data_IF_247443714992
#
_entry.id   IF_247443714992
#
_cell.length_a   1.000
_cell.length_b   1.000
_cell.length_c   1.000
_cell.angle_alpha   90.00
_cell.angle_beta   90.00
_cell.angle_gamma   90.00
#
_symmetry.space_group_name_H-M   'P 1'
#
loop_
_entity.id
_entity.type
_entity.pdbx_description
1 polymer ?
#
# COMPACT_ATOMS: atom_id res chain seq x y z
N UNK A 1 26.06 11.79 3.96
CA UNK A 1 25.10 10.48 3.49
C UNK A 1 24.82 10.06 2.32
N UNK A 2 25.11 9.06 1.90
CA UNK A 2 24.80 8.36 0.63
C UNK A 2 23.32 8.24 0.19
N UNK A 3 23.20 9.20 -0.49
CA UNK A 3 21.56 8.61 -1.67
C UNK A 3 21.76 7.41 -1.79
N UNK A 4 20.83 6.96 -0.92
CA UNK A 4 20.37 5.09 -0.89
C UNK A 4 19.09 5.46 -2.03
N UNK A 5 19.49 5.86 -3.60
CA UNK A 5 18.80 6.10 -4.59
C UNK A 5 18.32 4.61 -4.93
N UNK A 6 17.05 4.28 -4.76
CA UNK A 6 16.34 2.67 -5.02
C UNK A 6 16.31 2.68 -6.87
N UNK A 7 16.53 1.80 -7.25
CA UNK A 7 16.39 1.65 -8.51
C UNK A 7 14.83 0.79 -8.99
N UNK A 8 14.16 1.34 -9.65
CA UNK A 8 13.35 0.96 -10.64
C UNK A 8 12.52 -0.55 -10.17
N UNK A 9 12.88 -1.40 -9.85
CA UNK A 9 12.76 -2.63 -9.07
C UNK A 9 12.76 -2.33 -8.00
N UNK A 10 13.59 -2.32 -7.30
CA UNK A 10 13.62 -2.27 -5.98
C UNK A 10 12.43 -0.93 -5.48
N UNK A 11 12.03 -0.06 -6.54
CA UNK A 11 10.82 1.09 -5.74
C UNK A 11 9.63 -0.30 -6.28
N UNK A 12 9.74 -1.00 -7.50
CA UNK A 12 8.37 -1.89 -7.81
C UNK A 12 8.16 -2.88 -6.77
N UNK A 13 9.19 -3.33 -5.79
CA UNK A 13 9.37 -4.14 -4.79
C UNK A 13 8.83 -3.66 -3.58
N UNK A 14 9.15 -2.74 -3.39
CA UNK A 14 8.66 -1.79 -1.89
C UNK A 14 7.59 -1.42 -2.18
N UNK A 15 7.09 -1.14 -3.38
CA UNK A 15 5.27 -1.05 -3.61
C UNK A 15 4.30 -2.37 -3.49
N UNK A 16 4.46 -3.37 -3.83
CA UNK A 16 4.13 -4.78 -3.71
C UNK A 16 4.11 -5.50 -2.16
N UNK A 17 5.45 -5.22 -1.79
CA UNK A 17 5.15 -4.91 -0.17
C UNK A 17 4.06 -4.21 0.49
N UNK A 18 4.03 -2.84 0.43
CA UNK A 18 3.13 -2.12 1.17
C UNK A 18 1.77 -2.68 0.73
N UNK A 19 0.74 -2.92 -0.54
CA UNK A 19 -0.09 -3.66 -1.36
C UNK A 19 -0.65 -4.77 -0.35
N UNK A 20 0.67 -5.73 -0.06
CA UNK A 20 0.55 -6.95 0.61
C UNK A 20 0.16 -6.78 1.98
N UNK A 21 0.54 -5.50 2.54
CA UNK A 21 0.51 -4.89 4.07
C UNK A 21 -1.07 -4.31 3.70
N UNK A 22 -1.65 -3.51 3.33
CA UNK A 22 -2.35 -2.72 3.11
C UNK A 22 -4.03 -3.99 2.69
N UNK A 23 -3.47 -5.20 1.76
CA UNK A 23 -4.78 -6.45 1.88
C UNK A 23 -4.67 -6.80 3.18
N UNK A 24 -3.56 -7.46 3.97
CA UNK A 24 -3.21 -8.30 5.06
C UNK A 24 -3.96 -7.58 6.29
N UNK A 25 -3.56 -6.35 6.00
CA UNK A 25 -4.48 -5.42 7.25
C UNK A 25 -6.05 -5.52 6.92
N UNK A 26 -6.77 -4.82 5.88
CA UNK A 26 -7.79 -5.61 5.83
C UNK A 26 -8.68 -6.36 5.47
N UNK A 27 -8.01 -7.41 4.92
CA UNK A 27 -8.47 -8.83 5.28
C UNK A 27 -9.18 -9.36 6.82
N UNK A 28 -7.78 -9.40 7.44
CA UNK A 28 -7.58 -9.25 9.09
C UNK A 28 -8.34 -8.88 9.70
N UNK A 29 -9.13 -7.26 9.48
CA UNK A 29 -9.87 -6.89 10.04
C UNK A 29 -11.31 -7.68 9.88
N UNK A 30 -11.74 -7.51 8.45
CA UNK A 30 -13.01 -8.50 7.85
C UNK A 30 -13.52 -9.87 9.00
N UNK A 31 -12.32 -10.54 9.22
CA UNK A 31 -12.42 -11.56 9.93
C UNK A 31 -13.34 -11.65 11.47
N UNK A 32 -13.04 -10.29 11.94
CA UNK A 32 -13.65 -9.86 13.28
C UNK A 32 -14.75 -8.90 13.35
N UNK A 33 -15.27 -8.67 12.16
CA UNK A 33 -16.52 -8.05 11.68
C UNK A 33 -17.37 -8.14 11.01
N UNK A 34 -18.86 -7.38 10.85
CA UNK A 34 -19.83 -8.43 10.04
C UNK A 34 -20.68 -6.80 9.37
N UNK A 35 -21.30 -7.13 8.55
CA UNK A 35 -22.17 -5.96 8.10
C UNK A 35 -21.25 -5.31 7.28
N UNK A 36 -22.15 -4.08 7.33
CA UNK A 36 -21.24 -2.70 6.71
C UNK A 36 -19.80 -2.75 7.05
N UNK A 37 -19.50 -2.53 8.16
CA UNK A 37 -17.89 -3.23 8.77
C UNK A 37 -17.25 -3.50 7.53
N UNK A 38 -17.57 -5.10 7.49
CA UNK A 38 -16.83 -6.21 7.03
C UNK A 38 -16.80 -5.83 5.25
N UNK A 39 -18.36 -5.52 5.01
CA UNK A 39 -18.36 -5.06 3.06
C UNK A 39 -17.29 -4.06 3.03
N UNK A 40 -17.07 -3.20 3.58
CA UNK A 40 -16.12 -2.29 3.37
C UNK A 40 -14.92 -2.70 3.56
N UNK A 41 -14.04 -3.06 4.44
CA UNK A 41 -13.29 -3.96 5.02
C UNK A 41 -12.77 -5.13 3.96
N UNK A 42 -13.52 -5.99 2.89
CA UNK A 42 -13.30 -6.74 1.67
C UNK A 42 -13.13 -5.88 0.69
N UNK A 43 -14.33 -4.64 0.69
CA UNK A 43 -13.77 -3.98 -0.64
C UNK A 43 -12.32 -3.22 -0.84
N UNK A 44 -12.09 -2.51 0.10
CA UNK A 44 -10.76 -2.01 0.19
C UNK A 44 -9.75 -3.16 0.26
N UNK A 45 -9.75 -4.02 0.57
CA UNK A 45 -8.53 -5.43 0.52
C UNK A 45 -8.61 -5.94 -1.32
N UNK A 46 -9.94 -5.69 -1.51
CA UNK A 46 -10.29 -5.93 -3.17
C UNK A 46 -8.63 -4.63 -4.14
N UNK A 47 -8.96 -3.76 -3.42
CA UNK A 47 -8.38 -2.74 -4.31
C UNK A 47 -6.60 -2.71 -4.02
N UNK A 48 -6.15 -3.03 -2.85
CA UNK A 48 -4.72 -3.65 -2.34
C UNK A 48 -4.60 -4.59 -3.37
N UNK A 49 -5.18 -5.35 -3.50
CA UNK A 49 -4.91 -6.63 -4.40
C UNK A 49 -4.91 -6.41 -6.03
N UNK A 50 -5.90 -5.78 -6.30
CA UNK A 50 -5.28 -4.72 -7.46
C UNK A 50 -4.25 -4.07 -8.14
N UNK A 51 -3.84 -3.38 -7.10
CA UNK A 51 -2.58 -2.33 -7.38
C UNK A 51 -1.21 -3.39 -6.88
N UNK A 52 -1.56 -4.29 -5.92
CA UNK A 52 -0.21 -5.47 -6.21
C UNK A 52 -0.25 -6.21 -7.29
N UNK A 53 -1.37 -6.19 -8.34
CA UNK A 53 -1.01 -7.01 -9.20
C UNK A 53 -0.40 -6.23 -10.10
N UNK A 54 -0.46 -5.07 -10.18
CA UNK A 54 -0.36 -3.90 -11.45
C UNK A 54 1.38 -4.07 -11.25
N UNK A 55 1.69 -3.79 -9.61
CA UNK A 55 3.31 -3.47 -9.79
C UNK A 55 3.51 -4.64 -10.17
N UNK A 56 3.15 -5.83 -9.50
CA UNK A 56 4.23 -7.21 -9.98
C UNK A 56 4.08 -7.69 -11.21
N UNK A 57 3.03 -7.16 -12.57
CA UNK A 57 3.06 -7.17 -13.75
C UNK A 57 4.24 -6.32 -14.33
N UNK A 58 4.32 -5.11 -14.06
CA UNK A 58 5.10 -4.16 -14.36
C UNK A 58 6.61 -4.48 -13.72
N UNK A 59 6.88 -5.42 -12.16
CA UNK A 59 7.98 -5.66 -12.12
C UNK A 59 8.27 -7.00 -13.12
N UNK A 60 7.75 -7.81 -13.37
CA UNK A 60 8.33 -8.94 -14.57
C UNK A 60 8.26 -8.58 -15.70
N UNK A 61 7.34 -7.41 -16.42
CA UNK A 61 8.01 -6.79 -17.12
C UNK A 61 9.11 -6.12 -17.49
N UNK A 62 10.00 -5.13 -16.33
CA UNK A 62 10.98 -4.60 -16.29
C UNK A 62 11.86 -5.88 -16.08
N UNK A 63 11.96 -7.08 -15.33
CA UNK A 63 12.88 -8.12 -14.48
C UNK A 63 13.03 -8.39 -15.93
N UNK A 64 12.50 -9.34 -16.80
CA UNK A 64 12.93 -9.80 -17.96
C UNK A 64 13.63 -9.24 -19.24
N UNK A 65 13.66 -7.70 -19.29
CA UNK A 65 14.50 -7.13 -19.59
C UNK A 65 15.95 -6.88 -19.29
N UNK A 66 16.55 -7.04 -18.24
CA UNK A 66 17.70 -6.55 -17.75
C UNK A 66 18.48 -7.96 -17.57
N UNK A 67 19.67 -7.72 -18.04
CA UNK A 67 20.90 -8.63 -17.92
C UNK A 67 21.16 -8.92 -16.72
N UNK A 68 21.13 -8.19 -15.59
CA UNK A 68 21.45 -8.06 -14.17
C UNK A 68 20.04 -9.18 -13.90
N UNK A 69 20.29 -10.18 -12.89
CA UNK A 69 19.66 -10.56 -11.51
C UNK A 69 19.35 -10.19 -10.41
N UNK A 70 17.89 -9.89 -10.48
CA UNK A 70 17.26 -9.71 -8.68
C UNK A 70 16.65 -10.03 -8.19
N UNK A 71 16.87 -11.75 -8.12
CA UNK A 71 16.61 -12.81 -7.25
C UNK A 71 16.73 -12.41 -5.66
N UNK A 72 16.98 -11.40 -5.41
CA UNK A 72 18.10 -10.80 -3.82
C UNK A 72 16.82 -10.52 -3.78
N UNK A 73 15.84 -9.59 -4.46
CA UNK A 73 14.75 -8.90 -4.00
C UNK A 73 13.73 -9.74 -3.47
N UNK A 74 14.08 -11.35 -3.52
CA UNK A 74 12.47 -12.12 -3.12
C UNK A 74 13.35 -12.70 -1.91
N UNK A 75 14.64 -12.76 -1.53
CA UNK A 75 15.16 -12.98 -0.24
C UNK A 75 14.02 -13.09 0.63
N UNK A 76 14.68 -14.03 1.93
CA UNK A 76 13.88 -13.71 2.58
C UNK A 76 14.07 -12.45 3.55
N UNK A 77 15.65 -12.29 4.09
CA UNK A 77 16.33 -11.54 4.63
C UNK A 77 15.92 -9.99 4.18
N UNK A 78 16.38 -10.00 3.06
CA UNK A 78 16.23 -8.96 1.90
C UNK A 78 14.85 -8.22 2.13
N UNK A 79 13.71 -9.35 1.67
CA UNK A 79 11.89 -8.60 2.11
C UNK A 79 11.59 -8.62 3.22
N UNK A 80 12.47 -9.03 4.09
CA UNK A 80 12.07 -8.32 5.92
C UNK A 80 12.91 -7.54 5.99
N UNK A 81 13.81 -7.05 5.85
CA UNK A 81 14.57 -5.63 5.98
C UNK A 81 13.62 -4.63 4.79
N UNK A 82 13.45 -5.05 3.63
CA UNK A 82 12.30 -3.56 3.47
C UNK A 82 10.80 -3.84 3.63
N UNK A 83 10.38 -4.66 4.05
CA UNK A 83 9.30 -4.60 5.13
C UNK A 83 9.52 -3.41 6.49
N UNK A 84 10.63 -3.94 6.92
CA UNK A 84 10.95 -3.27 8.49
C UNK A 84 11.48 -1.59 7.67
N UNK A 85 11.98 -1.25 6.78
CA UNK A 85 11.86 0.11 6.32
C UNK A 85 10.56 0.55 5.72
N UNK A 86 9.62 -0.02 5.64
CA UNK A 86 8.52 0.35 5.37
C UNK A 86 7.55 0.27 6.84
N UNK A 87 7.51 -0.68 7.84
CA UNK A 87 7.16 -0.16 8.91
C UNK A 87 7.72 0.71 9.97
N UNK A 88 8.96 0.98 9.58
CA UNK A 88 9.09 2.42 10.40
C UNK A 88 8.53 3.62 9.96
N UNK A 89 8.21 3.67 9.00
CA UNK A 89 7.95 5.09 8.31
C UNK A 89 6.55 5.03 7.60
N UNK A 90 5.66 3.49 7.98
CA UNK A 90 4.16 3.90 6.64
C UNK A 90 3.20 2.99 7.76
N UNK A 91 3.51 1.28 8.72
CA UNK A 91 2.91 1.30 9.36
C UNK A 91 3.22 1.18 10.89
N UNK A 92 2.50 1.61 11.70
CA UNK A 92 2.97 1.68 12.82
C UNK A 92 2.73 0.06 13.39
N UNK A 93 3.93 -0.31 13.80
CA UNK A 93 4.69 -1.48 14.43
C UNK A 93 3.50 -2.40 15.09
N UNK A 94 2.53 -1.82 15.06
CA UNK A 94 1.18 -2.30 16.05
C UNK A 94 0.76 -3.38 15.11
N UNK A 95 0.07 -4.11 15.22
CA UNK A 95 -1.09 -5.27 14.50
C UNK A 95 -2.06 -4.30 14.24
N UNK A 96 -3.02 -3.97 13.74
CA UNK A 96 -4.40 -3.67 13.98
C UNK A 96 -4.93 -4.14 15.33
N UNK A 97 -5.15 -3.17 16.69
CA UNK A 97 -5.64 -3.33 17.60
C UNK A 97 -6.76 -3.74 17.33
N UNK A 98 -7.34 -4.63 18.06
CA UNK A 98 -9.03 -5.13 18.01
C UNK A 98 -9.94 -3.73 17.77
N UNK A 99 -9.31 -2.58 18.28
CA UNK A 99 -9.84 -1.19 18.85
C UNK A 99 -9.91 -0.45 17.05
N UNK A 100 -8.96 -0.91 16.06
CA UNK A 100 -9.04 -0.22 14.40
C UNK A 100 -10.10 -0.84 14.15
N UNK A 101 -11.10 -1.97 14.14
CA UNK A 101 -12.15 -2.43 13.45
C UNK A 101 -13.08 -2.34 14.54
N UNK A 102 -13.20 -1.78 15.97
CA UNK A 102 -14.10 -1.65 16.73
C UNK A 102 -15.46 -1.68 15.94
N UNK A 103 -15.83 -0.52 15.37
CA UNK A 103 -16.72 0.43 14.72
C UNK A 103 -16.53 0.91 13.47
N UNK A 104 -17.22 0.76 13.11
CA UNK A 104 -17.51 1.92 11.18
C UNK A 104 -16.68 2.45 11.09
N UNK A 105 -16.44 3.62 11.86
CA UNK A 105 -15.93 5.07 12.01
C UNK A 105 -14.38 4.91 12.04
N UNK A 106 -14.32 3.84 13.20
CA UNK A 106 -12.76 3.62 13.27
C UNK A 106 -12.21 3.03 12.33
N UNK A 107 -12.78 2.04 11.50
CA UNK A 107 -12.41 1.44 10.10
C UNK A 107 -11.53 2.68 9.03
N UNK A 108 -13.12 3.05 8.80
CA UNK A 108 -12.37 4.28 7.86
C UNK A 108 -11.49 5.36 8.34
N UNK A 109 -11.64 5.49 9.44
CA UNK A 109 -10.56 6.53 10.00
C UNK A 109 -9.08 6.30 10.19
N UNK A 110 -8.66 4.89 10.12
CA UNK A 110 -7.43 4.28 9.70
C UNK A 110 -7.86 3.95 8.40
N UNK A 111 -8.13 3.62 7.16
CA UNK A 111 -8.12 3.42 5.50
C UNK A 111 -7.55 4.70 5.68
N UNK A 112 -8.29 5.91 5.71
CA UNK A 112 -7.69 7.20 5.05
C UNK A 112 -7.13 7.51 5.30
N UNK A 113 -6.24 7.34 6.94
CA UNK A 113 -4.86 7.16 7.27
C UNK A 113 -3.46 6.55 6.52
N UNK A 114 -4.25 5.35 6.39
CA UNK A 114 -3.11 4.18 5.79
C UNK A 114 -3.32 4.87 4.10
N UNK A 115 -4.27 5.38 3.49
CA UNK A 115 -4.11 5.58 2.29
C UNK A 115 -3.31 7.29 1.61
N UNK A 116 -3.13 7.83 2.97
CA UNK A 116 -2.57 9.41 2.85
C UNK A 116 -0.97 8.92 2.94
N UNK A 117 -1.18 7.86 3.62
CA UNK A 117 0.38 7.49 3.45
C UNK A 117 1.16 6.93 2.78
N UNK A 118 0.26 5.83 2.08
CA UNK A 118 0.57 5.25 0.80
C UNK A 118 0.79 6.08 -0.56
N UNK A 119 0.24 7.26 -0.36
CA UNK A 119 0.05 8.60 -1.64
C UNK A 119 1.46 9.56 -1.05
N UNK A 120 1.73 9.31 -0.02
CA UNK A 120 3.33 10.09 0.67
C UNK A 120 4.64 9.38 0.42
N UNK A 121 4.22 8.06 0.22
CA UNK A 121 5.59 7.31 0.18
C UNK A 121 5.83 7.07 -1.52
N UNK A 122 4.51 6.61 -2.31
CA UNK A 122 4.41 6.78 -3.82
C UNK A 122 5.01 8.07 -4.14
N UNK A 123 4.59 9.14 -3.46
CA UNK A 123 5.06 11.06 -4.38
C UNK A 123 6.27 10.59 -3.83
N UNK A 124 7.16 9.95 -2.98
CA UNK A 124 8.45 10.54 -2.82
C UNK A 124 8.86 9.69 -3.45
N UNK A 125 8.61 7.89 -3.95
CA UNK A 125 9.26 7.36 -4.57
C UNK A 125 9.61 7.97 -6.11
N UNK A 126 7.93 8.26 -6.73
CA UNK A 126 8.06 9.21 -7.95
C UNK A 126 8.70 10.41 -8.36
N UNK A 127 9.30 11.06 -7.11
CA UNK A 127 10.30 11.97 -7.56
C UNK A 127 11.79 11.32 -7.11
N UNK A 128 11.57 10.63 -7.01
CA UNK A 128 12.89 9.94 -6.72
C UNK A 128 13.60 8.86 -7.88
N UNK A 129 12.61 8.41 -8.57
CA UNK A 129 13.37 7.38 -9.93
C UNK A 129 12.87 7.92 -11.29
N UNK A 130 13.89 7.48 -12.20
CA UNK A 130 13.84 8.38 -13.44
C UNK A 130 13.21 7.68 -14.76
N UNK A 131 13.40 6.02 -14.35
CA UNK A 131 12.08 5.26 -15.23
C UNK A 131 11.01 5.28 -15.46
N UNK A 132 10.45 6.08 -16.68
CA UNK A 132 9.19 6.42 -17.12
C UNK A 132 8.12 5.53 -16.83
N UNK A 133 8.14 4.32 -17.08
CA UNK A 133 7.25 2.95 -16.96
C UNK A 133 6.52 3.11 -15.42
N UNK A 134 7.69 3.00 -14.24
CA UNK A 134 7.61 3.24 -12.66
C UNK A 134 7.15 4.61 -12.47
N UNK A 135 7.85 5.45 -13.11
CA UNK A 135 6.73 6.83 -12.61
C UNK A 135 5.12 6.72 -12.93
N UNK A 136 4.73 6.41 -14.47
CA UNK A 136 3.52 6.21 -15.13
C UNK A 136 2.68 5.41 -13.84
N UNK A 137 2.69 4.41 -14.01
CA UNK A 137 2.40 3.30 -12.57
C UNK A 137 2.23 3.49 -11.12
N UNK A 138 3.50 4.53 -10.60
CA UNK A 138 2.98 5.55 -9.87
C UNK A 138 2.07 6.54 -9.42
N UNK A 139 2.50 7.25 -10.87
CA UNK A 139 1.13 8.65 -10.84
C UNK A 139 -0.08 8.15 -11.16
N UNK A 140 -0.46 7.07 -11.49
CA UNK A 140 -1.87 6.26 -11.43
C UNK A 140 -2.57 6.15 -10.39
N UNK A 141 -1.36 5.17 -9.74
CA UNK A 141 -2.16 4.74 -8.17
C UNK A 141 -1.95 5.75 -7.15
N UNK A 142 -0.72 7.16 -7.35
CA UNK A 142 -0.89 7.93 -6.48
C UNK A 142 -2.43 8.62 -6.65
N UNK A 143 -3.08 8.92 -8.22
CA UNK A 143 -3.99 9.48 -8.31
C UNK A 143 -5.44 8.43 -7.70
N UNK A 144 -5.34 7.57 -7.56
CA UNK A 144 -6.25 6.12 -7.45
C UNK A 144 -6.20 6.34 -5.93
N UNK A 145 -5.66 6.45 -4.85
CA UNK A 145 -5.96 6.12 -4.03
C UNK A 145 -5.47 8.08 -3.22
N UNK A 146 -5.76 8.93 -4.10
CA UNK A 146 -6.37 10.14 -3.54
C UNK A 146 -7.67 9.92 -4.14
N UNK A 147 -8.68 8.77 -4.75
CA UNK A 147 -10.01 9.01 -5.02
C UNK A 147 -10.11 8.09 -3.95
N UNK A 148 -9.58 7.07 -3.11
CA UNK A 148 -10.00 6.73 -2.00
C UNK A 148 -9.72 7.17 -0.56
N UNK A 149 -8.94 7.96 -0.54
CA UNK A 149 -8.71 9.66 0.52
C UNK A 149 -10.39 10.31 0.54
N UNK A 150 -10.36 10.70 -0.48
CA UNK A 150 -11.90 11.26 -0.69
C UNK A 150 -13.22 11.09 -0.19
N UNK A 151 -13.29 9.43 -1.04
CA UNK A 151 -14.30 8.55 -0.76
C UNK A 151 -14.45 8.00 0.43
N UNK A 152 -13.21 7.36 1.26
CA UNK A 152 -13.67 6.97 2.46
C UNK A 152 -13.86 8.75 3.54
N UNK A 153 -13.26 9.62 3.22
CA UNK A 153 -13.41 10.94 4.26
C UNK A 153 -14.84 11.28 4.17
N UNK A 154 -15.91 11.19 2.97
CA UNK A 154 -17.21 11.44 2.63
C UNK A 154 -17.87 10.32 3.41
N UNK A 155 -17.70 9.17 3.06
CA UNK A 155 -18.11 8.06 4.05
C UNK A 155 -18.19 8.29 5.64
N UNK A 156 -16.85 8.86 5.78
CA UNK A 156 -16.59 9.19 7.33
C UNK A 156 -17.91 10.14 7.92
N UNK A 157 -17.57 11.49 7.25
CA UNK A 157 -18.40 12.83 6.94
C UNK A 157 -20.38 12.22 7.28
N UNK A 158 -20.15 11.37 6.96
CA UNK A 158 -21.58 10.78 6.69
C UNK A 158 -21.79 9.79 7.90
N UNK A 159 -21.54 9.12 8.55
CA UNK A 159 -21.27 8.44 9.77
C UNK A 159 -21.46 9.44 11.07
N UNK A 160 -20.83 10.93 10.45
CA UNK A 160 -20.52 11.15 11.86
C UNK A 160 -21.86 12.49 11.95
N UNK A 161 -22.73 12.35 11.19
CA UNK A 161 -23.82 13.46 10.83
C UNK A 161 -24.93 12.57 11.50
N UNK A 162 -25.10 11.08 11.23
CA UNK A 162 -26.34 9.97 11.83
C UNK A 162 -25.97 9.86 13.21
#
# INVERSE_FOLDING_TARGET
>A
MSSNTFNGLEILKIAILMEEEGRSFYTNGAKYTTGKIKDFLLAAAGQEFLHKEQFTKLYNDLSSKKDVDYDYLFDAEVTSYLKALIEDKVFDKKEPSEDAFKDLKSAIEYAVKSEKLTVEVYTKMYKGIAEGEVKEVLFKLIDEEKAHIDYFTKLLNEIDND
#
